data_IF_445449595113
#
_entry.id   IF_445449595113
#
_cell.length_a   1.000
_cell.length_b   1.000
_cell.length_c   1.000
_cell.angle_alpha   90.00
_cell.angle_beta   90.00
_cell.angle_gamma   90.00
#
_symmetry.space_group_name_H-M   'P 1'
#
loop_
_entity.id
_entity.type
_entity.pdbx_description
1 polymer ?
#
# COMPACT_ATOMS: atom_id res chain seq x y z
N UNK A 1 -20.65 3.60 -13.99
CA UNK A 1 -20.33 4.43 -15.12
C UNK A 1 -18.67 4.85 -14.57
N UNK A 2 -17.75 4.74 -14.90
CA UNK A 2 -16.64 5.29 -14.69
C UNK A 2 -15.60 6.40 -15.19
N UNK A 3 -15.18 7.08 -14.51
CA UNK A 3 -14.22 8.48 -15.28
C UNK A 3 -13.12 7.70 -15.82
N UNK A 4 -13.04 7.92 -17.24
CA UNK A 4 -11.43 8.00 -17.83
C UNK A 4 -10.66 9.24 -17.95
N UNK A 5 -9.14 8.64 -17.45
CA UNK A 5 -8.57 10.05 -17.16
C UNK A 5 -7.43 9.90 -18.37
N UNK A 6 -7.51 11.05 -19.04
CA UNK A 6 -6.07 11.42 -19.94
C UNK A 6 -5.35 12.90 -19.32
N UNK A 7 -3.93 12.48 -19.26
CA UNK A 7 -3.14 13.46 -19.16
C UNK A 7 -2.16 14.10 -19.87
N UNK A 8 -2.05 15.00 -20.01
CA UNK A 8 -1.30 15.82 -20.54
C UNK A 8 -0.29 16.93 -20.21
N UNK A 9 0.88 17.81 -20.50
CA UNK A 9 1.27 18.48 -20.33
C UNK A 9 1.59 20.19 -20.97
N UNK A 10 1.00 20.95 -20.80
CA UNK A 10 0.73 22.48 -21.78
C UNK A 10 2.39 22.53 -21.99
N UNK A 11 2.64 22.52 -23.19
CA UNK A 11 4.11 23.29 -23.75
C UNK A 11 4.30 24.73 -23.32
N UNK A 12 3.15 25.65 -23.25
CA UNK A 12 3.02 27.21 -23.07
C UNK A 12 3.54 27.41 -21.88
N UNK A 13 2.76 26.75 -20.99
CA UNK A 13 2.28 26.94 -19.70
C UNK A 13 3.07 26.42 -18.90
N UNK A 14 3.02 25.08 -19.09
CA UNK A 14 4.02 24.00 -18.33
C UNK A 14 3.01 23.63 -17.47
N UNK A 15 1.69 23.85 -17.62
CA UNK A 15 0.42 23.48 -16.51
C UNK A 15 0.12 21.81 -16.96
N UNK A 16 -0.36 21.19 -15.96
CA UNK A 16 -1.01 19.80 -16.27
C UNK A 16 -2.54 20.32 -17.24
N UNK A 17 -2.45 19.07 -18.26
CA UNK A 17 -3.80 19.51 -18.55
C UNK A 17 -4.53 17.94 -18.47
N UNK A 18 -5.60 17.77 -17.52
CA UNK A 18 -6.48 16.36 -17.14
C UNK A 18 -7.89 16.09 -17.97
N UNK A 19 -7.68 15.25 -18.74
CA UNK A 19 -9.41 15.56 -19.03
C UNK A 19 -10.05 14.41 -18.49
N UNK A 20 -11.45 14.44 -18.07
CA UNK A 20 -11.56 13.63 -17.78
C UNK A 20 -13.39 13.31 -18.16
N UNK A 21 -13.82 12.04 -18.63
CA UNK A 21 -14.84 11.50 -20.08
C UNK A 21 -15.74 10.14 -18.79
N UNK A 22 -16.89 10.41 -19.00
CA UNK A 22 -17.50 9.17 -18.79
C UNK A 22 -18.74 8.50 -20.00
N UNK A 23 -17.84 9.15 -20.94
CA UNK A 23 -18.39 8.61 -22.33
C UNK A 23 -19.97 9.54 -22.86
N UNK A 24 -20.28 10.55 -21.94
CA UNK A 24 -21.33 11.65 -22.46
C UNK A 24 -20.95 12.77 -21.98
N UNK A 25 -20.08 12.91 -21.35
CA UNK A 25 -19.59 14.45 -20.80
C UNK A 25 -17.90 14.30 -20.59
N UNK A 26 -17.28 15.31 -21.13
CA UNK A 26 -16.12 15.97 -21.03
C UNK A 26 -15.47 16.99 -20.14
N UNK A 27 -14.29 16.93 -19.22
CA UNK A 27 -14.00 18.18 -18.57
C UNK A 27 -12.53 18.06 -18.62
N UNK A 28 -12.41 19.31 -18.80
CA UNK A 28 -10.84 19.18 -19.15
C UNK A 28 -10.36 20.67 -17.88
N UNK A 29 -9.13 20.41 -17.51
CA UNK A 29 -8.98 21.19 -16.46
C UNK A 29 -7.18 21.33 -16.59
N UNK A 30 -7.02 22.27 -15.94
CA UNK A 30 -5.59 23.07 -15.92
C UNK A 30 -5.27 23.37 -15.02
N UNK A 31 -3.88 22.85 -14.27
CA UNK A 31 -3.32 23.01 -12.92
C UNK A 31 -2.15 22.76 -13.11
N UNK A 32 -1.49 23.83 -12.18
CA UNK A 32 0.20 23.41 -12.04
C UNK A 32 0.81 21.98 -11.04
N UNK A 33 -0.51 21.71 -10.52
CA UNK A 33 -0.69 19.74 -9.85
C UNK A 33 -1.55 19.13 -10.70
N UNK A 34 -0.93 18.37 -11.37
CA UNK A 34 -1.80 17.26 -11.97
C UNK A 34 -2.80 16.58 -10.90
N UNK A 35 -2.20 16.14 -9.77
CA UNK A 35 -3.54 15.75 -8.89
C UNK A 35 -4.51 16.51 -8.16
N UNK A 36 -4.05 17.84 -8.37
CA UNK A 36 -5.40 18.87 -8.44
C UNK A 36 -5.99 18.84 -9.50
N UNK A 37 -5.26 18.83 -10.25
CA UNK A 37 -6.40 18.72 -11.46
C UNK A 37 -7.09 17.72 -12.11
N UNK A 38 -6.69 16.46 -11.55
CA UNK A 38 -7.41 15.21 -11.21
C UNK A 38 -8.53 15.09 -10.70
N UNK A 39 -8.18 16.12 -9.16
CA UNK A 39 -9.24 15.90 -8.14
C UNK A 39 -10.45 17.37 -8.73
N UNK A 40 -10.17 18.17 -9.42
CA UNK A 40 -11.04 19.01 -10.04
C UNK A 40 -12.40 18.47 -11.26
N UNK A 41 -11.54 17.42 -12.14
CA UNK A 41 -12.29 16.75 -12.35
C UNK A 41 -13.46 15.88 -11.97
N UNK A 42 -13.12 15.04 -11.20
CA UNK A 42 -13.64 14.03 -10.01
C UNK A 42 -14.69 15.10 -9.85
N UNK A 43 -14.49 16.00 -9.30
CA UNK A 43 -15.29 17.21 -8.41
C UNK A 43 -16.64 17.78 -9.37
N UNK A 44 -16.10 18.02 -10.74
CA UNK A 44 -17.13 18.24 -12.15
C UNK A 44 -17.75 17.02 -12.39
N UNK A 45 -17.92 16.08 -12.13
CA UNK A 45 -18.39 14.76 -12.14
C UNK A 45 -19.17 14.46 -10.77
N UNK A 46 -19.48 15.54 -9.91
CA UNK A 46 -19.96 15.27 -8.12
C UNK A 46 -19.30 13.90 -7.76
N UNK A 47 -18.45 13.55 -8.11
CA UNK A 47 -17.63 12.72 -7.13
C UNK A 47 -16.93 13.09 -6.14
N UNK A 48 -16.60 12.26 -4.93
CA UNK A 48 -15.24 12.51 -3.74
C UNK A 48 -13.79 12.65 -4.65
N UNK A 49 -13.14 13.84 -4.24
CA UNK A 49 -12.03 13.66 -5.46
C UNK A 49 -11.18 12.72 -4.59
N UNK A 50 -10.29 12.23 -5.54
CA UNK A 50 -9.14 11.84 -4.20
C UNK A 50 -8.11 12.83 -4.37
N UNK A 51 -7.30 13.09 -3.42
CA UNK A 51 -6.11 13.98 -3.32
C UNK A 51 -5.15 13.74 -2.16
N UNK A 52 -4.25 13.06 -3.29
CA UNK A 52 -3.01 12.02 -2.49
C UNK A 52 -2.79 12.56 -1.07
N UNK A 53 -2.05 12.21 -0.35
CA UNK A 53 -1.83 12.84 1.23
C UNK A 53 -0.26 13.39 0.97
N UNK A 54 -0.31 14.35 1.32
CA UNK A 54 1.07 15.45 1.45
C UNK A 54 2.47 14.36 1.07
N UNK A 55 3.57 14.43 0.49
CA UNK A 55 4.62 13.56 0.57
C UNK A 55 5.62 13.22 2.17
N UNK A 56 5.53 12.06 2.80
CA UNK A 56 6.42 12.11 4.10
C UNK A 56 7.65 12.84 4.26
N UNK A 57 7.58 13.28 5.26
CA UNK A 57 8.97 13.69 5.72
C UNK A 57 9.95 13.10 5.25
N UNK A 58 11.15 13.71 5.11
CA UNK A 58 12.33 13.41 5.31
C UNK A 58 12.54 11.89 5.79
N UNK A 59 13.20 11.12 4.96
CA UNK A 59 13.44 10.15 6.38
C UNK A 59 12.26 9.11 6.74
N UNK A 60 10.97 9.33 6.42
CA UNK A 60 9.81 8.66 6.66
C UNK A 60 9.31 8.11 5.47
N UNK A 61 8.75 6.97 5.88
CA UNK A 61 8.33 6.30 4.59
C UNK A 61 6.77 6.00 5.09
N UNK A 62 6.09 6.19 4.06
CA UNK A 62 4.18 6.28 3.90
C UNK A 62 4.32 4.39 3.70
N UNK A 63 3.45 3.77 4.08
CA UNK A 63 3.01 2.09 3.97
C UNK A 63 1.28 1.85 4.81
N UNK A 64 0.89 0.96 4.05
CA UNK A 64 -0.07 -0.16 4.53
C UNK A 64 0.38 -1.32 5.21
N UNK A 65 -0.13 -1.54 6.56
CA UNK A 65 -0.17 -3.15 6.94
C UNK A 65 -1.28 -3.41 7.38
N UNK A 66 -1.84 -4.79 6.72
CA UNK A 66 -3.38 -5.56 6.68
C UNK A 66 -2.90 -7.01 7.23
N UNK A 67 -4.17 -7.42 7.71
CA UNK A 67 -4.54 -8.42 8.54
C UNK A 67 -4.54 -9.55 7.34
N UNK A 68 -4.28 -9.86 6.63
CA UNK A 68 -4.88 -10.98 5.15
C UNK A 68 -3.68 -11.90 5.69
N UNK A 69 -4.19 -12.77 6.72
CA UNK A 69 -3.82 -14.28 7.35
C UNK A 69 -4.47 -15.25 6.08
N UNK A 70 -3.61 -16.05 5.18
CA UNK A 70 -4.36 -17.10 4.60
C UNK A 70 -5.17 -18.28 5.12
N UNK A 71 -5.08 -18.09 7.14
CA UNK A 71 -5.68 -19.25 7.60
C UNK A 71 -6.68 -18.84 8.50
N UNK A 72 -7.06 -17.17 8.55
CA UNK A 72 -8.38 -16.64 9.22
C UNK A 72 -9.27 -16.47 8.51
N UNK A 73 -9.92 -17.79 8.70
CA UNK A 73 -11.73 -16.58 8.81
C UNK A 73 -11.58 -15.23 9.11
N UNK A 74 -12.09 -14.53 8.55
CA UNK A 74 -13.01 -12.77 9.08
C UNK A 74 -11.73 -12.13 9.88
N UNK A 75 -10.20 -11.62 9.05
CA UNK A 75 -9.96 -10.92 9.33
C UNK A 75 -11.00 -9.20 9.64
N UNK A 76 -11.89 -9.41 10.10
CA UNK A 76 -12.84 -8.59 10.41
C UNK A 76 -12.38 -6.84 11.21
N UNK A 77 -12.63 -5.62 10.66
CA UNK A 77 -11.96 -4.94 11.39
C UNK A 77 -12.03 -4.94 12.82
N UNK A 78 -13.85 -5.50 13.07
CA UNK A 78 -13.93 -5.24 14.41
C UNK A 78 -13.86 -6.27 15.26
N UNK A 79 -12.77 -7.36 14.88
CA UNK A 79 -12.32 -8.41 15.64
C UNK A 79 -11.88 -7.85 17.34
N UNK A 80 -12.11 -8.70 18.04
CA UNK A 80 -11.51 -7.78 19.75
C UNK A 80 -10.32 -8.60 19.67
N UNK A 81 -9.48 -9.04 19.06
CA UNK A 81 -7.78 -9.75 18.53
C UNK A 81 -7.12 -8.17 18.32
N UNK A 82 -7.71 -7.26 17.89
CA UNK A 82 -6.98 -5.82 17.46
C UNK A 82 -7.22 -4.99 18.37
N UNK A 83 -7.85 -5.09 19.98
CA UNK A 83 -8.80 -4.10 20.22
C UNK A 83 -7.31 -2.54 21.28
N UNK A 84 -6.13 -4.03 21.88
CA UNK A 84 -4.55 -3.73 22.24
C UNK A 84 -4.03 -2.63 21.10
N UNK A 85 -4.21 -2.91 19.75
CA UNK A 85 -3.54 -2.65 19.10
C UNK A 85 -4.25 -1.39 18.49
N UNK A 86 -5.67 -1.35 18.59
CA UNK A 86 -6.85 0.10 18.18
C UNK A 86 -6.65 1.14 19.30
N UNK A 87 -6.44 0.49 20.60
CA UNK A 87 -6.34 1.23 21.99
C UNK A 87 -4.97 2.16 22.34
N UNK A 88 -3.97 1.56 21.44
CA UNK A 88 -2.33 2.11 21.35
C UNK A 88 -1.91 1.65 20.34
N UNK A 89 -1.83 2.50 18.84
CA UNK A 89 -1.31 2.05 17.96
C UNK A 89 0.03 2.70 17.79
N UNK A 90 0.90 1.62 17.01
CA UNK A 90 2.42 1.94 17.24
C UNK A 90 2.49 3.47 16.30
N UNK A 91 3.72 4.23 17.34
CA UNK A 91 3.75 5.73 16.71
C UNK A 91 3.75 6.18 15.21
N UNK A 92 2.98 7.07 14.64
CA UNK A 92 3.17 7.47 13.38
C UNK A 92 1.89 6.47 12.53
N UNK A 93 1.59 4.80 13.53
CA UNK A 93 0.70 4.64 12.52
C UNK A 93 -0.93 4.85 13.47
N UNK A 94 -1.84 4.97 12.30
CA UNK A 94 -3.15 5.00 12.46
C UNK A 94 -4.27 4.00 12.17
N UNK A 95 -5.46 3.44 12.55
CA UNK A 95 -5.90 2.14 11.94
C UNK A 95 -6.54 2.88 10.47
N UNK A 96 -6.20 2.01 9.97
CA UNK A 96 -6.94 2.62 8.12
C UNK A 96 -8.50 1.99 8.30
N UNK A 97 -9.23 2.88 7.67
CA UNK A 97 -10.62 2.62 6.96
C UNK A 97 -10.53 1.61 6.02
N UNK A 98 -10.22 0.32 6.35
CA UNK A 98 -10.59 -1.13 5.46
C UNK A 98 -11.92 -1.81 5.66
N UNK A 99 -12.37 -1.61 4.38
CA UNK A 99 -13.74 -2.33 4.69
C UNK A 99 -13.76 -3.76 5.30
N UNK A 100 -12.58 -4.53 4.82
CA UNK A 100 -12.96 -6.48 5.04
C UNK A 100 -11.73 -7.10 5.67
N UNK A 101 -10.64 -6.03 6.11
CA UNK A 101 -9.64 -6.28 6.59
C UNK A 101 -9.29 -5.19 7.86
N UNK A 102 -9.07 -5.94 8.72
CA UNK A 102 -7.85 -4.74 9.64
C UNK A 102 -6.80 -4.06 9.59
N UNK A 103 -6.15 -3.65 9.57
CA UNK A 103 -4.86 -2.84 9.07
C UNK A 103 -4.64 -1.15 9.53
N UNK A 104 -3.67 -1.15 9.49
CA UNK A 104 -2.78 0.30 9.54
C UNK A 104 -2.11 1.17 8.54
N UNK A 105 -2.62 2.40 8.92
CA UNK A 105 -1.79 3.47 7.90
C UNK A 105 -0.82 4.40 8.43
N UNK A 106 0.34 3.66 8.13
CA UNK A 106 1.45 4.48 8.94
C UNK A 106 2.60 4.97 7.81
N UNK A 107 3.07 6.38 9.11
CA UNK A 107 4.36 7.10 8.46
C UNK A 107 4.93 7.18 9.31
N UNK A 108 6.57 6.12 8.63
CA UNK A 108 7.51 5.53 9.57
C UNK A 108 9.10 6.23 9.38
N UNK A 109 9.40 5.86 10.02
CA UNK A 109 10.84 6.69 10.53
C UNK A 109 11.64 5.44 9.50
N UNK A 110 12.70 5.06 8.62
CA UNK A 110 13.32 4.36 8.37
C UNK A 110 14.70 5.04 7.04
N UNK A 111 15.76 3.58 7.15
CA UNK A 111 16.47 4.07 6.46
C UNK A 111 16.10 3.96 4.84
N UNK A 112 14.95 3.42 4.41
CA UNK A 112 14.36 2.99 3.30
C UNK A 112 12.94 2.63 3.41
N UNK A 113 12.26 2.61 2.57
CA UNK A 113 10.52 1.50 2.69
C UNK A 113 10.85 -0.11 3.52
N UNK A 114 11.56 -0.77 3.26
CA UNK A 114 11.90 -1.94 3.77
C UNK A 114 12.13 -2.20 4.80
N UNK A 115 12.93 -0.99 5.35
CA UNK A 115 13.59 -0.72 6.71
C UNK A 115 12.10 -0.16 7.88
N UNK A 116 11.33 0.62 7.15
CA UNK A 116 10.40 0.93 8.04
C UNK A 116 9.23 0.09 8.18
N UNK A 117 8.37 -0.67 7.17
CA UNK A 117 8.30 -1.69 7.00
C UNK A 117 8.29 -2.80 8.00
N UNK A 118 9.42 -3.18 8.10
CA UNK A 118 10.07 -4.31 8.55
C UNK A 118 10.26 -4.40 10.21
N UNK A 119 10.60 -2.83 10.56
CA UNK A 119 10.67 -2.29 11.55
C UNK A 119 9.49 -2.43 12.62
N UNK A 120 8.40 -1.80 11.56
CA UNK A 120 7.33 -2.04 12.09
C UNK A 120 6.38 -3.34 12.66
N UNK A 121 6.57 -4.01 11.65
CA UNK A 121 6.37 -5.24 11.76
C UNK A 121 6.48 -6.02 13.04
N UNK A 122 8.30 -5.83 13.18
CA UNK A 122 8.80 -6.58 14.33
C UNK A 122 8.48 -5.48 15.43
N UNK A 123 8.26 -4.35 15.55
CA UNK A 123 7.56 -4.04 17.11
C UNK A 123 5.84 -4.13 17.28
N UNK A 124 5.13 -4.46 15.90
CA UNK A 124 3.77 -4.82 16.13
C UNK A 124 4.03 -6.54 16.94
N UNK A 125 4.79 -7.08 16.25
CA UNK A 125 5.00 -8.60 16.99
C UNK A 125 4.75 -8.78 18.33
N UNK A 126 6.59 -7.76 18.82
CA UNK A 126 6.94 -7.67 20.10
C UNK A 126 6.02 -7.41 21.12
N UNK A 127 5.14 -6.29 20.80
CA UNK A 127 3.94 -5.39 21.27
C UNK A 127 3.19 -6.56 21.79
N UNK A 128 1.96 -6.56 20.61
CA UNK A 128 0.99 -7.34 20.48
C UNK A 128 0.80 -8.84 20.19
N UNK A 129 2.13 -9.46 19.75
CA UNK A 129 1.80 -10.89 19.50
C UNK A 129 1.53 -10.98 18.21
N UNK A 130 0.96 -10.02 17.30
CA UNK A 130 0.53 -9.75 15.91
C UNK A 130 1.40 -9.91 14.82
N UNK A 131 0.84 -10.44 13.67
CA UNK A 131 1.48 -10.52 12.52
C UNK A 131 0.65 -9.76 11.49
N UNK A 132 1.51 -8.99 10.69
CA UNK A 132 0.95 -8.27 9.38
C UNK A 132 1.44 -8.89 8.42
N UNK A 133 1.08 -8.98 7.20
CA UNK A 133 1.34 -10.41 5.99
C UNK A 133 1.13 -9.37 4.70
N UNK A 134 0.77 -8.34 4.73
CA UNK A 134 0.19 -7.52 3.80
C UNK A 134 0.31 -6.48 3.82
N UNK A 135 0.26 -5.39 2.68
CA UNK A 135 0.85 -4.25 2.30
C UNK A 135 0.25 -3.45 1.27
N UNK A 136 -1.14 -4.48 1.07
CA UNK A 136 -2.50 -3.94 0.68
C UNK A 136 -2.48 -4.47 -0.85
N UNK A 137 -1.68 -5.81 -1.24
CA UNK A 137 -1.79 -6.75 -2.60
C UNK A 137 -2.86 -7.56 -2.28
N UNK A 138 -4.15 -7.00 -3.16
CA UNK A 138 -5.35 -7.53 -3.16
C UNK A 138 -5.34 -8.78 -4.01
N UNK A 139 -5.52 -10.25 -2.90
CA UNK A 139 -5.86 -11.78 -3.43
C UNK A 139 -4.92 -12.16 -3.33
N UNK A 140 -4.29 -12.42 -2.47
CA UNK A 140 -2.49 -13.36 -2.15
C UNK A 140 -2.96 -13.87 -1.93
N UNK A 141 -4.23 -14.05 -0.73
CA UNK A 141 -4.71 -15.84 -0.69
C UNK A 141 -5.44 -17.00 -1.41
N UNK A 142 -5.31 -16.33 -2.71
CA UNK A 142 -5.53 -17.54 -3.92
C UNK A 142 -4.19 -18.08 -4.16
N UNK A 143 -2.74 -17.67 -4.01
CA UNK A 143 -2.08 -18.31 -3.95
C UNK A 143 -0.97 -18.99 -3.24
N UNK A 144 -1.92 -19.77 -2.41
CA UNK A 144 -0.88 -20.54 -1.57
C UNK A 144 -1.70 -21.62 -0.99
N UNK A 145 -2.42 -22.21 -1.17
CA UNK A 145 -3.58 -23.27 -0.58
C UNK A 145 -2.94 -24.84 -0.76
N UNK A 146 -2.26 -24.92 -2.06
CA UNK A 146 -1.75 -26.44 -2.68
C UNK A 146 -0.46 -26.85 -2.26
N UNK A 147 0.09 -25.94 -1.50
CA UNK A 147 1.51 -27.15 -0.66
C UNK A 147 3.14 -26.31 -1.42
N UNK A 148 3.91 -27.31 -1.05
CA UNK A 148 5.14 -26.83 -1.51
C UNK A 148 5.63 -27.21 -2.64
N UNK A 149 4.57 -28.07 -3.67
CA UNK A 149 5.01 -27.97 -4.95
C UNK A 149 4.15 -27.57 -5.99
N UNK A 150 2.86 -26.91 -5.57
CA UNK A 150 1.55 -26.56 -5.89
C UNK A 150 2.30 -25.27 -7.18
N UNK A 151 0.84 -24.87 -7.59
CA UNK A 151 1.20 -23.26 -8.26
C UNK A 151 1.39 -22.12 -7.70
N UNK A 152 0.52 -22.70 -5.75
CA UNK A 152 1.48 -21.53 -4.97
C UNK A 152 2.46 -21.26 -4.57
N UNK A 153 3.37 -22.73 -4.62
CA UNK A 153 4.80 -22.36 -4.42
C UNK A 153 5.30 -21.93 -5.50
N UNK A 154 4.93 -22.14 -6.68
CA UNK A 154 5.52 -21.45 -8.11
C UNK A 154 4.89 -20.10 -8.37
N UNK A 155 3.88 -19.67 -7.13
CA UNK A 155 3.88 -18.26 -7.21
C UNK A 155 4.83 -17.86 -6.68
N UNK A 156 4.69 -18.17 -5.30
CA UNK A 156 6.09 -17.86 -4.27
C UNK A 156 7.21 -17.37 -4.82
N UNK A 157 8.07 -18.38 -5.99
CA UNK A 157 9.37 -18.32 -6.35
C UNK A 157 8.96 -17.76 -6.95
N UNK A 158 8.23 -16.94 -7.95
CA UNK A 158 7.85 -16.09 -8.81
C UNK A 158 8.56 -14.65 -8.03
N UNK A 159 7.75 -14.67 -7.04
CA UNK A 159 7.55 -13.12 -6.43
C UNK A 159 9.07 -13.40 -5.54
N UNK A 160 9.66 -14.03 -5.35
CA UNK A 160 11.34 -14.14 -4.98
C UNK A 160 12.06 -13.56 -6.33
N UNK A 161 12.15 -14.09 -7.03
CA UNK A 161 12.16 -14.07 -8.27
C UNK A 161 12.22 -12.55 -9.02
N UNK A 162 11.39 -12.24 -9.00
CA UNK A 162 11.07 -10.72 -9.36
C UNK A 162 11.70 -9.76 -8.13
N UNK A 163 11.12 -10.16 -7.12
CA UNK A 163 12.05 -9.24 -5.66
C UNK A 163 13.52 -9.22 -5.64
N UNK A 164 13.96 -10.48 -6.23
CA UNK A 164 15.61 -10.16 -6.48
C UNK A 164 16.02 -9.26 -8.03
N UNK A 165 15.04 -9.56 -8.85
CA UNK A 165 15.72 -8.20 -10.10
C UNK A 165 14.95 -7.16 -9.33
N UNK A 166 13.93 -6.59 -8.93
CA UNK A 166 13.33 -5.39 -8.95
C UNK A 166 14.44 -4.54 -7.21
N UNK A 167 14.79 -5.69 -6.97
CA UNK A 167 15.31 -5.07 -5.44
C UNK A 167 17.18 -4.60 -6.23
N UNK A 168 17.79 -5.29 -7.14
CA UNK A 168 18.86 -4.31 -7.54
C UNK A 168 18.01 -3.43 -8.73
N UNK A 169 17.45 -3.44 -9.29
CA UNK A 169 16.96 -1.86 -10.40
C UNK A 169 16.88 -1.03 -9.36
N UNK A 170 15.88 -1.02 -8.05
CA UNK A 170 16.13 0.20 -6.73
C UNK A 170 16.92 0.00 -6.18
N UNK A 171 18.07 -0.32 -6.16
CA UNK A 171 19.31 -0.36 -5.89
C UNK A 171 19.72 -0.58 -3.88
N UNK A 172 18.64 -2.03 -3.76
CA UNK A 172 18.52 -2.44 -2.32
C UNK A 172 19.78 -3.77 -2.68
N UNK A 173 19.84 -4.61 -1.95
CA UNK A 173 21.12 -5.40 -1.59
C UNK A 173 20.44 -6.76 -1.38
N UNK A 174 21.57 -7.70 -1.46
CA UNK A 174 20.90 -8.69 -1.29
C UNK A 174 20.44 -8.97 0.59
N UNK A 175 21.58 -8.70 0.90
CA UNK A 175 21.79 -8.54 2.82
C UNK A 175 19.99 -7.49 3.07
N UNK A 176 19.77 -6.47 2.45
CA UNK A 176 18.67 -6.18 2.56
C UNK A 176 17.06 -6.50 2.56
N UNK A 177 17.23 -7.83 1.53
CA UNK A 177 16.04 -8.62 1.31
C UNK A 177 16.17 -9.72 2.77
N UNK A 178 17.58 -10.11 2.91
CA UNK A 178 17.77 -10.87 3.89
C UNK A 178 17.18 -10.27 5.29
N UNK A 179 17.88 -9.01 5.68
CA UNK A 179 17.40 -8.34 6.99
C UNK A 179 15.44 -8.24 6.71
N UNK A 180 14.94 -7.88 6.07
CA UNK A 180 13.46 -7.81 5.42
C UNK A 180 12.67 -8.85 6.33
N UNK A 181 13.04 -10.00 5.55
CA UNK A 181 12.68 -11.09 5.71
C UNK A 181 13.00 -12.08 7.18
N UNK A 182 14.84 -11.80 8.32
CA UNK A 182 14.27 -12.10 9.20
C UNK A 182 13.34 -11.43 10.32
N UNK A 183 13.12 -9.91 10.10
CA UNK A 183 12.23 -9.06 10.35
C UNK A 183 11.04 -9.31 10.51
N UNK A 184 10.14 -9.90 9.27
CA UNK A 184 8.74 -9.66 9.25
C UNK A 184 9.09 -11.71 9.50
N UNK A 185 9.65 -12.56 9.16
CA UNK A 185 9.13 -13.80 9.52
C UNK A 185 8.57 -14.22 10.90
N UNK A 186 7.67 -15.68 11.05
CA UNK A 186 8.22 -16.05 12.24
C UNK A 186 9.35 -16.76 12.35
N UNK A 187 10.05 -16.61 13.86
CA UNK A 187 11.06 -16.96 14.45
C UNK A 187 11.25 -18.45 13.79
#
# INVERSE_FOLDING_TARGET
>A
MGITFSYDRDPESDQWIVIGTDGEKSVVIYHDSRDEAAAQVQEAFGLEPYRPPPPPPPGHHRFVLLDTWLSAGDARPDDPRYDAIKANPPQGCIIGDFVYSFGLECVRPGTDLLDAVSSTCAEVRETYGHLFADVGVEKVEEWSSDGKDGWGAKILAQLLLMSAERARALGYTTDDLIRFLRQVGEP
#
